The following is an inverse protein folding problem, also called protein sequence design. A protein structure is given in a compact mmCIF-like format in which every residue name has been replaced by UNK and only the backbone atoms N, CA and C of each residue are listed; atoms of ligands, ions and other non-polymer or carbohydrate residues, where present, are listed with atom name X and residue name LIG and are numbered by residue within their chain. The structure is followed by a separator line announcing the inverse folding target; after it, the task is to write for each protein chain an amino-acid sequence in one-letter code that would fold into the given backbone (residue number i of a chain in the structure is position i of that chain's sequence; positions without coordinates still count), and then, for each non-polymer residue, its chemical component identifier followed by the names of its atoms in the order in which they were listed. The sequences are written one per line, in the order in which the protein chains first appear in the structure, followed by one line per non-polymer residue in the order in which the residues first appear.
data_IF_864950221845
#
_entry.id   IF_864950221845
#
_cell.length_a   1.000
_cell.length_b   1.000
_cell.length_c   1.000
_cell.angle_alpha   90.00
_cell.angle_beta   90.00
_cell.angle_gamma   90.00
#
_symmetry.space_group_name_H-M   'P 1'
#
loop_
_entity.id
_entity.type
_entity.pdbx_description
1 polymer ?
#
# COMPACT_ATOMS: atom_id res chain seq x y z
N UNK A 1 36.70 23.74 53.23
CA UNK A 1 35.86 23.35 54.66
C UNK A 1 34.92 21.85 54.05
N UNK A 2 35.22 21.16 54.89
CA UNK A 2 34.60 20.47 55.22
C UNK A 2 32.83 20.42 54.62
N UNK A 3 31.99 19.95 54.31
CA UNK A 3 30.86 18.47 54.66
C UNK A 3 30.21 18.24 53.40
N UNK A 4 29.98 16.90 52.79
CA UNK A 4 29.09 15.67 53.80
C UNK A 4 27.60 15.85 52.85
N UNK A 5 27.17 14.47 51.83
CA UNK A 5 26.70 13.48 51.89
C UNK A 5 25.12 13.69 51.79
N UNK A 6 24.60 12.70 50.76
CA UNK A 6 23.14 11.97 50.94
C UNK A 6 22.97 11.34 49.45
N UNK A 7 23.09 10.25 49.92
CA UNK A 7 22.69 9.19 48.66
C UNK A 7 21.02 9.65 48.49
N UNK A 8 20.66 8.88 47.15
CA UNK A 8 19.27 8.12 46.59
C UNK A 8 19.78 7.11 45.40
N UNK A 9 18.93 5.89 45.99
CA UNK A 9 18.94 4.91 45.18
C UNK A 9 17.78 5.31 44.16
N UNK A 10 17.57 5.14 42.79
CA UNK A 10 16.61 4.79 42.22
C UNK A 10 16.86 3.36 41.38
N UNK A 11 16.00 2.53 42.07
CA UNK A 11 15.49 1.05 41.46
C UNK A 11 15.24 1.53 40.50
N UNK A 12 15.45 1.67 38.89
CA UNK A 12 15.09 1.29 37.69
C UNK A 12 13.93 -0.54 37.62
N UNK A 13 12.71 -0.18 37.77
CA UNK A 13 12.52 -1.82 36.96
C UNK A 13 12.48 -1.49 35.59
N UNK A 14 13.37 -2.71 35.55
CA UNK A 14 12.96 -3.21 33.79
C UNK A 14 12.08 -3.70 33.54
N UNK A 15 10.83 -3.15 33.07
CA UNK A 15 9.88 -3.95 32.65
C UNK A 15 10.33 -3.99 31.05
N UNK A 16 10.55 -5.64 31.16
CA UNK A 16 10.83 -6.39 29.98
C UNK A 16 8.94 -6.40 29.43
N UNK A 17 9.46 -5.52 28.00
CA UNK A 17 8.06 -5.46 27.23
C UNK A 17 8.03 -6.74 26.23
N UNK A 18 6.79 -7.32 26.32
CA UNK A 18 6.80 -8.49 25.23
C UNK A 18 6.86 -8.38 24.11
N UNK A 19 7.50 -9.65 23.39
CA UNK A 19 7.96 -9.98 22.06
C UNK A 19 6.28 -9.75 21.39
N UNK A 20 5.98 -8.38 20.45
CA UNK A 20 5.21 -8.64 19.45
C UNK A 20 5.18 -8.80 18.02
N UNK A 21 5.11 -9.77 17.72
CA UNK A 21 5.35 -10.47 15.95
C UNK A 21 4.40 -8.98 15.66
N UNK A 22 5.39 -8.23 15.07
CA UNK A 22 5.40 -7.03 13.92
C UNK A 22 4.91 -7.61 12.96
N UNK A 23 3.88 -7.31 12.27
CA UNK A 23 2.93 -7.18 10.80
C UNK A 23 4.19 -6.16 10.12
N UNK A 24 4.73 -6.89 9.29
CA UNK A 24 5.60 -5.79 8.63
C UNK A 24 5.20 -4.66 7.80
N UNK A 25 4.98 -3.55 8.94
CA UNK A 25 4.47 -2.49 8.27
C UNK A 25 5.11 -1.75 7.30
N UNK A 26 4.21 -1.48 5.91
CA UNK A 26 4.70 -1.12 4.64
C UNK A 26 5.23 0.81 5.72
N UNK A 27 6.11 1.54 5.17
CA UNK A 27 6.77 2.65 5.77
C UNK A 27 6.56 3.55 4.79
N UNK A 28 5.59 4.53 4.52
CA UNK A 28 5.27 5.36 3.48
C UNK A 28 6.53 6.51 3.72
N UNK A 29 7.12 6.87 2.73
CA UNK A 29 8.32 8.19 2.45
C UNK A 29 7.39 8.66 1.45
N UNK A 30 8.42 10.27 1.62
CA UNK A 30 7.89 11.27 0.71
C UNK A 30 8.28 10.56 -0.87
N UNK A 31 7.71 11.25 -2.12
CA UNK A 31 7.42 10.45 -3.20
C UNK A 31 8.91 11.13 -3.61
N UNK A 32 9.46 9.98 -4.26
CA UNK A 32 10.45 10.12 -5.02
C UNK A 32 10.27 11.19 -6.74
N UNK A 33 11.26 11.56 -7.49
CA UNK A 33 10.87 12.01 -8.57
C UNK A 33 11.46 10.71 -9.69
N UNK A 34 10.36 10.61 -10.33
CA UNK A 34 10.18 9.44 -11.52
C UNK A 34 10.58 10.19 -12.69
N UNK A 35 11.14 9.04 -13.54
CA UNK A 35 11.93 8.93 -15.24
C UNK A 35 10.33 9.16 -15.67
N UNK A 36 10.39 8.99 -17.13
CA UNK A 36 9.34 9.13 -17.50
C UNK A 36 9.00 7.31 -17.66
N UNK A 37 7.47 7.55 -17.63
CA UNK A 37 7.21 5.93 -17.73
C UNK A 37 6.45 5.63 -18.96
N UNK A 38 6.84 4.88 -19.98
CA UNK A 38 6.39 5.01 -21.05
C UNK A 38 4.96 4.59 -21.02
N UNK A 39 3.70 4.85 -21.60
CA UNK A 39 2.51 4.89 -21.73
C UNK A 39 2.44 3.53 -22.98
N UNK A 40 2.46 1.60 -22.49
CA UNK A 40 2.63 0.68 -23.09
C UNK A 40 0.64 0.09 -23.03
N UNK A 41 0.14 0.38 -22.20
CA UNK A 41 -1.22 -0.29 -22.12
C UNK A 41 -1.28 -1.58 -22.30
N UNK A 42 -0.39 -1.97 -21.78
CA UNK A 42 0.31 -3.49 -22.12
C UNK A 42 -0.41 -4.47 -21.02
N UNK A 43 -1.38 -3.78 -19.71
CA UNK A 43 -1.50 -4.68 -18.65
C UNK A 43 -2.46 -4.98 -18.94
N UNK A 44 -2.76 -6.47 -19.02
CA UNK A 44 -4.50 -6.92 -18.95
C UNK A 44 -4.82 -6.75 -17.65
N UNK A 45 -5.97 -5.95 -17.82
CA UNK A 45 -7.27 -5.49 -16.56
C UNK A 45 -7.88 -6.41 -16.43
N UNK A 46 -8.40 -6.81 -17.39
CA UNK A 46 -9.80 -8.07 -17.29
C UNK A 46 -9.49 -9.08 -16.10
N UNK A 47 -8.22 -9.75 -16.29
CA UNK A 47 -7.18 -10.92 -15.64
C UNK A 47 -6.73 -9.99 -14.05
N UNK A 48 -6.29 -8.56 -13.89
CA UNK A 48 -6.05 -8.38 -13.21
C UNK A 48 -6.76 -7.58 -11.57
N UNK A 49 -6.56 -7.59 -10.53
CA UNK A 49 -7.24 -7.65 -9.06
C UNK A 49 -6.59 -7.16 -8.15
N UNK A 50 -6.83 -5.82 -7.64
CA UNK A 50 -6.35 -5.57 -6.35
C UNK A 50 -7.55 -5.55 -5.78
N UNK A 51 -7.09 -6.40 -4.16
CA UNK A 51 -7.65 -6.77 -3.38
C UNK A 51 -7.34 -5.89 -2.32
N UNK A 52 -8.15 -5.57 -1.10
CA UNK A 52 -8.56 -4.83 -0.09
C UNK A 52 -9.09 -5.46 1.09
N UNK A 53 -8.36 -4.92 2.53
CA UNK A 53 -8.69 -5.29 3.83
C UNK A 53 -8.80 -4.57 4.96
N UNK A 54 -10.06 -4.03 5.47
CA UNK A 54 -10.03 -3.02 6.51
C UNK A 54 -10.45 -3.79 7.91
N UNK A 55 -9.69 -3.33 8.42
CA UNK A 55 -10.11 -3.52 9.91
C UNK A 55 -10.39 -2.54 11.23
N UNK A 56 -11.16 -2.84 11.63
CA UNK A 56 -12.11 -2.45 12.83
C UNK A 56 -11.28 -2.91 14.54
N UNK A 57 -11.87 -2.21 15.45
CA UNK A 57 -11.28 -3.69 16.95
C UNK A 57 -12.39 -4.77 16.48
N UNK A 58 -13.88 -4.66 16.52
CA UNK A 58 -14.94 -5.22 16.36
C UNK A 58 -15.24 -6.23 15.11
N UNK A 59 -13.81 -6.03 14.30
CA UNK A 59 -14.23 -6.91 13.03
C UNK A 59 -13.47 -6.36 11.96
N UNK A 60 -13.23 -7.03 11.07
CA UNK A 60 -12.45 -7.23 9.58
C UNK A 60 -13.55 -7.34 8.09
N UNK A 61 -13.24 -6.78 7.29
CA UNK A 61 -13.88 -6.61 6.09
C UNK A 61 -12.93 -6.89 4.91
N UNK A 62 -13.29 -7.02 3.89
CA UNK A 62 -12.47 -7.38 2.24
C UNK A 62 -13.24 -6.88 1.15
N UNK A 63 -12.93 -6.96 0.10
CA UNK A 63 -12.95 -6.70 -0.77
C UNK A 63 -12.28 -6.33 -2.32
N UNK A 64 -12.43 -5.81 -3.43
CA UNK A 64 -11.89 -5.66 -4.62
C UNK A 64 -11.87 -4.10 -5.33
N UNK A 65 -10.51 -3.78 -6.15
CA UNK A 65 -10.58 -2.47 -6.83
C UNK A 65 -10.28 -3.31 -8.55
N UNK A 66 -10.77 -2.41 -8.82
CA UNK A 66 -10.12 -3.12 -10.31
C UNK A 66 -9.08 -2.20 -11.20
N UNK A 67 -8.39 -2.16 -12.07
CA UNK A 67 -7.24 -1.30 -12.92
C UNK A 67 -8.46 -1.05 -13.72
N UNK A 68 -8.04 0.52 -14.32
CA UNK A 68 -8.52 1.17 -14.84
C UNK A 68 -7.59 1.05 -16.53
N UNK A 69 -6.11 0.75 -15.93
CA UNK A 69 -5.12 0.41 -17.18
C UNK A 69 -3.67 0.32 -16.41
N UNK A 70 -2.61 0.13 -17.15
CA UNK A 70 -1.32 0.18 -16.58
C UNK A 70 -0.35 0.07 -17.72
N UNK A 71 1.04 -0.45 -17.32
CA UNK A 71 2.25 -0.27 -18.55
C UNK A 71 3.43 -1.01 -17.88
N UNK A 72 3.35 -2.00 -18.35
CA UNK A 72 4.78 -2.81 -17.48
C UNK A 72 6.25 -2.41 -18.35
N UNK A 73 7.15 -2.30 -17.92
CA UNK A 73 8.38 -2.12 -18.81
C UNK A 73 9.27 -3.04 -18.27
N UNK A 74 9.36 -4.24 -19.19
CA UNK A 74 10.45 -5.65 -19.25
C UNK A 74 11.78 -5.23 -20.25
N UNK A 75 12.64 -5.50 -19.41
CA UNK A 75 14.02 -5.15 -20.28
C UNK A 75 14.72 -6.54 -20.22
N UNK A 76 15.21 -7.26 -20.90
CA UNK A 76 15.89 -8.72 -21.18
C UNK A 76 14.71 -9.62 -20.18
N UNK A 77 13.58 -9.66 -20.27
CA UNK A 77 13.10 -10.06 -18.99
C UNK A 77 12.47 -9.86 -17.70
N UNK A 78 13.79 -8.42 -17.61
CA UNK A 78 13.72 -7.92 -16.10
C UNK A 78 12.55 -6.95 -16.08
N UNK A 79 11.85 -6.59 -15.06
CA UNK A 79 11.16 -5.66 -14.56
C UNK A 79 11.60 -4.14 -14.04
N UNK A 80 11.58 -3.25 -15.05
CA UNK A 80 12.25 -1.83 -15.30
C UNK A 80 11.68 -0.64 -14.75
N UNK A 81 10.02 -0.94 -14.75
CA UNK A 81 9.68 -0.57 -14.42
C UNK A 81 7.84 -0.29 -14.62
N UNK A 82 6.89 0.89 -14.57
CA UNK A 82 5.92 0.87 -15.08
C UNK A 82 4.58 1.70 -14.16
N UNK A 83 3.70 1.82 -14.56
CA UNK A 83 2.71 2.67 -13.60
C UNK A 83 1.54 1.08 -13.87
N UNK A 84 0.32 1.66 -13.02
CA UNK A 84 -1.32 1.26 -12.62
C UNK A 84 -1.86 2.39 -12.04
N UNK A 85 -3.26 2.39 -13.14
CA UNK A 85 -4.21 3.08 -13.07
C UNK A 85 -5.18 2.72 -12.37
N UNK A 86 -6.17 2.94 -11.09
CA UNK A 86 -6.88 1.93 -10.47
C UNK A 86 -8.32 2.84 -10.35
N UNK A 87 -9.51 2.17 -11.13
CA UNK A 87 -10.50 3.07 -11.37
C UNK A 87 -11.54 3.12 -9.65
N UNK A 88 -11.36 3.67 -8.91
CA UNK A 88 -11.82 3.47 -7.65
C UNK A 88 -13.59 3.36 -7.44
N UNK A 89 -14.20 4.15 -8.74
CA UNK A 89 -15.51 3.31 -9.00
C UNK A 89 -16.20 2.16 -9.20
N UNK A 90 -15.15 0.94 -9.17
CA UNK A 90 -15.11 -0.37 -9.21
C UNK A 90 -14.83 -1.12 -7.48
N UNK A 91 -14.94 -0.08 -6.45
CA UNK A 91 -14.75 -0.56 -5.48
C UNK A 91 -15.54 -1.61 -4.65
N UNK A 92 -15.69 -2.72 -4.23
CA UNK A 92 -16.81 -4.11 -4.02
C UNK A 92 -16.15 -4.16 -2.50
N UNK A 93 -17.12 -4.55 -2.11
CA UNK A 93 -17.15 -5.45 -0.69
C UNK A 93 -17.15 -6.79 -0.78
N UNK A 94 -17.18 -7.70 -0.26
CA UNK A 94 -16.67 -9.28 -0.86
C UNK A 94 -17.42 -10.21 0.32
N UNK A 95 -17.75 -9.45 1.43
CA UNK A 95 -17.89 -10.44 2.91
C UNK A 95 -19.05 -9.82 3.66
N UNK A 96 -20.00 -9.10 3.24
CA UNK A 96 -21.29 -8.38 3.41
C UNK A 96 -22.66 -8.83 2.45
N UNK A 97 -23.72 -8.82 2.89
CA UNK A 97 -24.54 -8.76 2.44
C UNK A 97 -24.91 -7.35 1.28
N UNK A 98 -25.75 -7.62 0.31
CA UNK A 98 -25.83 -6.26 -0.60
C UNK A 98 -26.06 -5.44 0.15
N UNK A 99 -27.10 -4.97 0.87
CA UNK A 99 -27.02 -3.65 1.75
C UNK A 99 -26.09 -3.36 2.75
N UNK A 100 -25.94 -4.13 3.40
CA UNK A 100 -24.26 -3.66 4.31
C UNK A 100 -23.44 -3.45 3.57
N UNK A 101 -23.21 -4.35 2.16
CA UNK A 101 -21.89 -4.02 1.69
C UNK A 101 -22.04 -2.94 0.98
N UNK A 102 -23.37 -2.38 0.27
CA UNK A 102 -23.53 -1.08 -0.25
C UNK A 102 -23.38 0.22 0.47
N UNK A 103 -23.70 -0.13 2.10
CA UNK A 103 -23.31 0.98 2.77
C UNK A 103 -22.12 1.37 3.38
N UNK A 104 -21.01 0.09 3.38
CA UNK A 104 -19.84 0.20 3.74
C UNK A 104 -18.87 1.11 2.14
N UNK A 105 -19.19 0.37 1.40
CA UNK A 105 -18.83 1.15 0.08
C UNK A 105 -19.01 2.28 -0.30
N UNK A 106 -20.36 2.68 -0.46
CA UNK A 106 -20.58 4.03 -0.06
C UNK A 106 -20.21 5.34 0.99
N UNK A 107 -19.85 4.92 2.13
CA UNK A 107 -20.01 5.49 2.94
C UNK A 107 -17.59 5.82 2.58
N UNK A 108 -17.05 4.70 2.15
CA UNK A 108 -15.63 4.82 1.64
C UNK A 108 -15.47 5.79 0.54
N UNK A 109 -16.56 5.80 -0.27
CA UNK A 109 -16.62 6.33 -1.56
C UNK A 109 -16.99 7.90 -1.53
N UNK A 110 -17.22 8.10 -0.12
CA UNK A 110 -17.58 9.87 0.45
C UNK A 110 -16.47 10.49 0.55
N UNK A 111 -17.05 11.74 0.30
CA UNK A 111 -16.14 13.18 0.70
C UNK A 111 -14.94 13.06 1.60
N UNK A 112 -15.50 12.36 2.91
CA UNK A 112 -15.25 12.21 4.30
C UNK A 112 -13.59 10.95 3.60
N UNK A 113 -13.54 10.48 3.22
CA UNK A 113 -12.23 9.00 2.41
C UNK A 113 -12.44 9.36 1.39
N UNK A 114 -12.56 8.19 0.45
CA UNK A 114 -11.55 8.53 -0.84
C UNK A 114 -12.24 9.85 -1.80
N UNK A 115 -13.93 9.80 -1.32
CA UNK A 115 -14.07 11.01 -2.10
C UNK A 115 -14.03 10.54 -3.73
N UNK A 116 -14.29 9.84 -4.13
CA UNK A 116 -14.16 8.91 -5.61
C UNK A 116 -14.77 9.63 -6.80
N UNK A 117 -15.89 10.57 -6.46
CA UNK A 117 -16.44 11.80 -7.34
C UNK A 117 -15.69 12.74 -7.70
N UNK A 118 -14.14 12.60 -6.72
CA UNK A 118 -13.47 13.61 -7.06
C UNK A 118 -12.72 13.05 -7.90
N UNK A 119 -11.71 12.17 -6.99
CA UNK A 119 -10.95 11.58 -7.01
C UNK A 119 -10.80 10.62 -7.81
N UNK A 120 -11.36 9.72 -8.92
CA UNK A 120 -11.75 8.77 -9.73
C UNK A 120 -11.05 7.54 -10.13
N UNK A 121 -9.64 8.10 -9.55
CA UNK A 121 -8.40 7.13 -9.63
C UNK A 121 -7.19 7.63 -8.79
N UNK A 122 -6.82 5.87 -8.63
CA UNK A 122 -5.43 6.24 -7.42
C UNK A 122 -4.60 5.68 -8.39
N UNK A 123 -3.69 6.04 -8.41
CA UNK A 123 -2.06 5.72 -9.17
C UNK A 123 -1.16 4.75 -8.49
N UNK A 124 -0.46 3.85 -8.87
CA UNK A 124 0.79 3.21 -8.58
C UNK A 124 1.70 3.76 -9.76
N UNK A 125 3.11 4.27 -9.21
CA UNK A 125 4.24 4.36 -10.53
C UNK A 125 5.59 3.83 -9.90
N UNK A 126 6.05 2.75 -10.92
CA UNK A 126 6.89 2.34 -9.91
C UNK A 126 8.05 3.38 -10.20
N UNK A 127 9.68 3.15 -9.04
CA UNK A 127 10.84 4.25 -9.20
C UNK A 127 11.62 3.36 -9.36
N UNK A 128 11.81 2.23 -8.61
CA UNK A 128 13.24 1.35 -8.44
C UNK A 128 12.26 -0.34 -8.22
N UNK A 129 13.18 -1.38 -9.07
CA UNK A 129 12.80 -2.66 -8.75
C UNK A 129 14.25 -3.18 -7.95
N UNK A 130 13.88 -3.99 -7.12
CA UNK A 130 15.10 -4.49 -6.48
C UNK A 130 14.93 -6.29 -6.44
N UNK A 131 16.00 -6.89 -7.16
CA UNK A 131 15.69 -8.80 -7.09
C UNK A 131 16.48 -8.88 -5.33
N UNK A 132 15.47 -8.93 -4.74
CA UNK A 132 15.68 -10.39 -3.68
C UNK A 132 15.72 -11.67 -3.75
N UNK A 133 16.25 -12.44 -3.85
CA UNK A 133 16.52 -13.97 -4.23
C UNK A 133 15.30 -14.17 -4.79
N UNK A 134 14.52 -14.98 -4.88
CA UNK A 134 13.47 -15.12 -5.95
C UNK A 134 11.75 -14.59 -5.86
N UNK A 135 11.98 -12.90 -5.22
CA UNK A 135 11.09 -12.09 -5.47
C UNK A 135 11.73 -10.74 -5.86
N UNK A 136 11.11 -9.86 -5.93
CA UNK A 136 10.80 -8.76 -6.13
C UNK A 136 10.56 -7.25 -5.13
N UNK A 137 11.39 -6.61 -4.54
CA UNK A 137 11.15 -5.57 -3.91
C UNK A 137 10.93 -4.30 -4.96
N UNK A 138 9.43 -3.64 -5.44
CA UNK A 138 9.10 -2.87 -5.91
C UNK A 138 8.94 -1.66 -5.58
N UNK A 139 9.17 -0.45 -5.05
CA UNK A 139 9.44 0.71 -4.63
C UNK A 139 9.09 1.50 -5.53
N UNK A 140 8.00 2.31 -5.39
CA UNK A 140 6.94 3.04 -6.28
C UNK A 140 6.24 4.21 -5.24
N UNK A 141 6.07 5.30 -5.79
CA UNK A 141 5.02 6.11 -5.51
C UNK A 141 3.31 5.88 -5.76
N UNK A 142 2.89 5.67 -4.69
CA UNK A 142 1.68 5.80 -4.36
C UNK A 142 0.52 7.05 -4.25
N UNK A 143 -0.49 7.06 -5.19
CA UNK A 143 -0.94 8.14 -5.46
C UNK A 143 -2.65 8.41 -4.70
N UNK A 144 -2.98 8.37 -4.06
CA UNK A 144 -4.42 8.74 -3.76
C UNK A 144 -4.82 9.69 -2.84
N UNK A 145 -6.38 10.58 -3.87
CA UNK A 145 -6.61 11.86 -3.78
C UNK A 145 -5.22 12.52 -4.35
N UNK A 146 -4.71 13.87 -3.80
CA UNK A 146 -3.59 15.01 -4.26
C UNK A 146 -2.53 14.20 -3.40
N UNK A 147 -2.29 13.02 -2.34
CA UNK A 147 -1.65 12.67 -2.21
C UNK A 147 -0.14 11.81 -2.48
N UNK A 148 0.33 11.66 -2.81
CA UNK A 148 1.46 10.90 -3.18
C UNK A 148 2.60 10.29 -2.28
N UNK A 149 3.05 9.15 -1.70
CA UNK A 149 3.90 8.60 -1.07
C UNK A 149 4.51 7.55 -1.89
N UNK A 150 5.60 7.19 -0.89
CA UNK A 150 6.50 6.48 -1.51
C UNK A 150 6.52 5.25 -0.84
N UNK A 151 6.23 4.02 -1.29
CA UNK A 151 6.17 2.51 -0.69
C UNK A 151 6.86 1.75 -1.20
N UNK A 152 7.15 0.68 -0.72
CA UNK A 152 7.83 -0.75 -1.24
C UNK A 152 7.11 -1.76 -0.82
N UNK A 153 6.49 -2.25 -1.99
CA UNK A 153 5.61 -3.85 -1.97
C UNK A 153 6.29 -4.67 -2.20
N UNK A 154 6.37 -5.86 -1.69
CA UNK A 154 6.83 -7.46 -2.25
C UNK A 154 6.09 -7.82 -3.21
N UNK A 155 6.70 -8.19 -4.34
CA UNK A 155 6.19 -8.41 -5.21
C UNK A 155 7.06 -10.10 -6.11
N UNK A 156 6.15 -10.66 -6.91
CA UNK A 156 6.65 -12.16 -7.48
C UNK A 156 6.51 -12.33 -9.46
N UNK A 157 7.64 -12.06 -9.82
CA UNK A 157 7.50 -12.33 -11.47
C UNK A 157 7.66 -13.74 -12.15
N UNK A 158 6.48 -13.99 -12.88
CA UNK A 158 6.46 -15.43 -13.13
C UNK A 158 6.27 -15.27 -14.80
N UNK A 159 7.52 -15.53 -15.67
CA UNK A 159 6.87 -15.80 -16.81
C UNK A 159 5.93 -16.93 -17.43
N UNK A 160 5.46 -16.96 -17.97
CA UNK A 160 4.74 -18.39 -18.90
C UNK A 160 5.41 -18.12 -20.34
N UNK A 161 6.14 -19.82 -20.47
CA UNK A 161 6.88 -19.80 -21.36
C UNK A 161 6.10 -20.66 -22.60
#
# INVERSE_FOLDING_TARGET
MKKIILSLVVVAALLTSCKENKKDKVEAKEAVKVAVVAALDNVDVDSSVITWKGAKPTGTHDGTILLKGGSLNLEEGKLTGGSFVIEMATMKNLDLDAESGAKLVGHLSAPDFFDVATYATAKFVITNVEETDNNLSVTGNLTVKDITKSITIPATLVTEG
#
